data_IF_573833551400
#
_entry.id   IF_573833551400
#
_cell.length_a   1.000
_cell.length_b   1.000
_cell.length_c   1.000
_cell.angle_alpha   90.00
_cell.angle_beta   90.00
_cell.angle_gamma   90.00
#
_symmetry.space_group_name_H-M   'P 1'
#
loop_
_entity.id
_entity.type
_entity.pdbx_description
1 polymer ?
#
# COMPACT_ATOMS: atom_id res chain seq x y z
N UNK A 1 -58.74 8.88 40.39
CA UNK A 1 -57.45 7.60 39.97
C UNK A 1 -58.27 6.19 39.21
N UNK A 2 -57.64 6.33 38.15
CA UNK A 2 -58.03 4.73 37.38
C UNK A 2 -57.99 3.41 38.54
N UNK A 3 -59.32 2.95 38.22
CA UNK A 3 -59.11 1.38 39.29
C UNK A 3 -58.73 0.24 38.46
N UNK A 4 -57.83 -0.18 39.28
CA UNK A 4 -57.41 -1.91 38.25
C UNK A 4 -57.92 -2.56 37.95
N UNK A 5 -59.83 -2.38 37.54
CA UNK A 5 -60.19 -3.06 36.60
C UNK A 5 -60.04 -2.31 35.64
N UNK A 6 -60.18 -1.41 35.71
CA UNK A 6 -60.09 -0.57 34.35
C UNK A 6 -58.81 -0.01 33.78
N UNK A 7 -57.62 -0.67 34.59
CA UNK A 7 -56.63 -0.91 33.75
C UNK A 7 -56.19 -1.79 33.12
N UNK A 8 -56.93 -3.11 33.72
CA UNK A 8 -56.47 -4.63 33.49
C UNK A 8 -57.63 -4.52 31.95
N UNK A 9 -58.81 -4.09 31.97
CA UNK A 9 -59.74 -3.96 30.66
C UNK A 9 -58.77 -3.23 29.42
N UNK A 10 -58.31 -1.73 29.74
CA UNK A 10 -57.26 -1.14 28.86
C UNK A 10 -55.94 -1.54 28.39
N UNK A 11 -55.54 -2.59 29.08
CA UNK A 11 -54.44 -3.07 29.26
C UNK A 11 -54.82 -4.12 27.94
N UNK A 12 -55.72 -5.08 28.04
CA UNK A 12 -56.32 -6.41 27.24
C UNK A 12 -57.07 -5.91 26.07
N UNK A 13 -57.23 -4.29 25.72
CA UNK A 13 -57.66 -3.46 24.73
C UNK A 13 -56.45 -3.15 24.21
N UNK A 14 -55.25 -2.65 24.71
CA UNK A 14 -54.21 -2.05 24.04
C UNK A 14 -52.59 -3.21 23.73
N UNK A 15 -53.00 -4.26 24.17
CA UNK A 15 -51.97 -5.20 24.22
C UNK A 15 -51.47 -6.08 23.10
N UNK A 16 -52.00 -5.72 21.73
CA UNK A 16 -51.88 -6.40 20.26
C UNK A 16 -51.17 -5.22 19.58
N UNK A 17 -51.33 -3.83 20.34
CA UNK A 17 -50.79 -2.60 19.39
C UNK A 17 -48.96 -3.05 20.21
N UNK A 18 -48.36 -3.42 21.45
CA UNK A 18 -47.09 -3.77 22.36
C UNK A 18 -46.57 -4.89 21.79
N UNK A 19 -47.95 -6.03 20.83
CA UNK A 19 -46.82 -7.27 21.40
C UNK A 19 -45.53 -7.03 20.05
N UNK A 20 -44.97 -7.68 20.64
CA UNK A 20 -43.19 -7.95 19.85
C UNK A 20 -43.55 -8.57 18.79
N UNK A 21 -43.50 -8.63 17.13
CA UNK A 21 -43.35 -9.33 16.34
C UNK A 21 -42.41 -10.33 16.27
N UNK A 22 -40.92 -9.61 17.12
CA UNK A 22 -39.87 -10.05 16.62
C UNK A 22 -39.15 -10.45 18.51
N UNK A 23 -38.80 -11.88 18.30
CA UNK A 23 -37.88 -12.36 19.29
C UNK A 23 -36.69 -11.11 20.23
N UNK A 24 -36.95 -10.76 21.08
CA UNK A 24 -35.83 -9.48 21.61
C UNK A 24 -35.19 -10.24 22.88
N UNK A 25 -34.06 -9.75 23.42
CA UNK A 25 -33.63 -10.42 24.15
C UNK A 25 -32.84 -8.90 25.28
N UNK A 26 -33.17 -9.20 26.57
CA UNK A 26 -32.02 -8.30 27.38
C UNK A 26 -30.58 -8.86 27.11
N UNK A 27 -29.65 -8.77 26.70
CA UNK A 27 -28.31 -9.17 27.27
C UNK A 27 -27.30 -8.52 27.78
N UNK A 28 -27.00 -8.59 28.82
CA UNK A 28 -25.78 -8.22 29.67
C UNK A 28 -24.40 -8.82 29.18
N UNK A 29 -23.63 -7.79 29.11
CA UNK A 29 -21.99 -7.87 28.66
C UNK A 29 -20.74 -7.25 29.01
N UNK A 30 -20.24 -7.88 29.50
CA UNK A 30 -18.84 -7.01 29.76
C UNK A 30 -17.34 -7.21 28.42
N UNK A 31 -16.99 -6.11 28.41
CA UNK A 31 -16.21 -5.49 27.79
C UNK A 31 -14.77 -6.01 28.24
N UNK A 32 -13.95 -6.91 27.93
CA UNK A 32 -12.45 -6.65 28.46
C UNK A 32 -11.31 -6.65 27.35
N UNK A 33 -10.10 -5.72 27.54
CA UNK A 33 -9.58 -5.36 26.69
C UNK A 33 -8.37 -5.70 26.89
N UNK A 34 -7.55 -6.74 26.20
CA UNK A 34 -6.19 -7.64 26.59
C UNK A 34 -5.32 -6.36 26.17
N UNK A 35 -4.40 -6.06 26.64
CA UNK A 35 -3.16 -4.96 26.44
C UNK A 35 -1.85 -6.05 26.25
N UNK A 36 -1.01 -5.49 25.59
CA UNK A 36 0.63 -6.01 25.51
C UNK A 36 1.29 -5.89 26.87
N UNK A 37 1.81 -6.81 27.35
CA UNK A 37 2.60 -6.81 28.33
C UNK A 37 3.52 -6.24 28.39
N UNK A 38 4.22 -5.86 29.34
CA UNK A 38 5.90 -5.38 29.18
C UNK A 38 6.84 -6.72 28.67
N UNK A 39 6.47 -7.84 28.61
CA UNK A 39 7.59 -8.99 27.99
C UNK A 39 7.45 -9.04 27.00
N UNK A 40 5.88 -8.78 25.90
CA UNK A 40 5.40 -9.02 25.02
C UNK A 40 6.26 -7.72 24.32
N UNK A 41 6.37 -6.16 24.42
CA UNK A 41 6.86 -5.33 24.29
C UNK A 41 8.30 -5.43 24.06
N UNK A 42 9.09 -6.04 25.14
CA UNK A 42 10.43 -6.12 24.80
C UNK A 42 11.00 -7.66 24.02
N UNK A 43 10.31 -8.34 23.89
CA UNK A 43 10.18 -9.15 22.83
C UNK A 43 9.81 -8.59 21.53
N UNK A 44 9.13 -8.27 21.08
CA UNK A 44 9.24 -6.95 19.69
C UNK A 44 10.32 -6.34 19.69
N UNK A 45 10.50 -5.34 20.61
CA UNK A 45 12.18 -4.43 20.20
C UNK A 45 12.87 -5.17 19.93
N UNK A 46 13.34 -6.28 21.01
CA UNK A 46 13.90 -7.33 20.72
C UNK A 46 14.04 -7.77 18.68
N UNK A 47 12.94 -8.28 18.36
CA UNK A 47 12.90 -8.49 16.99
C UNK A 47 13.65 -7.62 16.20
N UNK A 48 12.36 -6.06 16.69
CA UNK A 48 12.72 -5.07 15.35
C UNK A 48 14.18 -4.49 15.41
N UNK A 49 14.98 -4.53 16.87
CA UNK A 49 15.89 -4.34 16.82
C UNK A 49 17.36 -5.09 15.58
N UNK A 50 17.23 -6.65 15.79
CA UNK A 50 17.64 -7.67 14.82
C UNK A 50 16.88 -6.87 12.99
N UNK A 51 15.75 -6.63 12.53
CA UNK A 51 14.84 -6.44 11.71
C UNK A 51 16.02 -4.67 11.52
N UNK A 52 16.08 -3.79 12.45
CA UNK A 52 16.95 -2.59 12.56
C UNK A 52 19.11 -3.16 11.51
N UNK A 53 19.55 -4.14 11.87
CA UNK A 53 20.39 -4.42 11.60
C UNK A 53 20.18 -4.95 10.05
N UNK A 54 19.25 -6.21 10.27
CA UNK A 54 19.14 -6.46 8.79
C UNK A 54 18.64 -5.79 7.77
N UNK A 55 18.11 -4.41 7.98
CA UNK A 55 17.60 -3.31 6.87
C UNK A 55 18.84 -2.82 6.73
N UNK A 56 20.04 -2.55 7.26
CA UNK A 56 21.00 -1.69 7.15
C UNK A 56 22.02 -2.54 6.35
N UNK A 57 21.78 -3.42 6.81
CA UNK A 57 23.04 -4.23 5.71
C UNK A 57 22.67 -4.74 4.57
N UNK A 58 21.30 -4.80 4.03
CA UNK A 58 20.56 -5.77 3.30
C UNK A 58 20.73 -4.40 2.05
N UNK A 59 21.19 -5.46 1.03
CA UNK A 59 21.65 -4.83 -0.45
C UNK A 59 19.94 -4.55 -1.07
N UNK A 60 18.71 -5.11 -1.38
CA UNK A 60 17.88 -4.98 -1.50
C UNK A 60 16.93 -5.32 -0.36
N UNK A 61 15.70 -4.16 0.29
CA UNK A 61 15.03 -4.50 1.52
C UNK A 61 14.14 -5.39 1.22
N UNK A 62 13.82 -5.90 0.24
CA UNK A 62 12.28 -6.16 -0.10
C UNK A 62 12.00 -7.27 0.13
N UNK A 63 13.15 -8.37 0.81
CA UNK A 63 13.08 -9.85 1.62
C UNK A 63 13.38 -9.22 2.67
N UNK A 64 13.94 -8.26 3.46
CA UNK A 64 13.19 -8.26 4.63
C UNK A 64 12.55 -7.57 5.67
N UNK A 65 11.26 -7.09 4.34
CA UNK A 65 9.81 -6.08 4.76
C UNK A 65 8.97 -7.37 4.44
N UNK A 66 9.58 -7.82 3.34
CA UNK A 66 8.25 -9.20 3.39
C UNK A 66 8.44 -10.13 4.20
N UNK A 67 9.51 -10.74 4.58
CA UNK A 67 9.72 -11.74 5.43
C UNK A 67 9.03 -11.13 7.43
N UNK A 68 9.18 -9.88 7.49
CA UNK A 68 9.01 -9.26 8.59
C UNK A 68 7.08 -8.99 8.83
N UNK A 69 6.64 -9.42 7.66
CA UNK A 69 5.03 -9.72 7.71
C UNK A 69 4.85 -7.55 7.97
N UNK A 70 5.58 -6.85 7.09
CA UNK A 70 5.11 -5.25 7.73
C UNK A 70 3.80 -5.38 6.64
N UNK A 71 3.39 -4.53 7.84
CA UNK A 71 1.60 -3.76 7.06
C UNK A 71 1.77 -2.74 5.82
N UNK A 72 2.94 -2.09 5.96
CA UNK A 72 3.54 -1.21 4.70
C UNK A 72 3.89 -2.57 3.70
N UNK A 73 3.48 -2.51 2.56
CA UNK A 73 4.73 -3.45 1.45
C UNK A 73 5.52 -2.23 1.04
N UNK A 74 6.75 -2.83 0.52
CA UNK A 74 7.84 -2.58 0.37
C UNK A 74 7.56 -2.74 -1.90
N UNK A 75 7.48 -1.38 -2.23
CA UNK A 75 6.97 -1.13 -3.78
C UNK A 75 8.85 -0.87 -4.50
N UNK A 76 9.37 -0.68 -4.05
CA UNK A 76 10.70 -0.33 -4.32
C UNK A 76 10.74 0.81 -6.09
N UNK A 77 9.59 1.56 -5.55
CA UNK A 77 9.65 2.93 -6.39
C UNK A 77 9.86 4.03 -5.61
N UNK A 78 9.82 5.29 -6.53
CA UNK A 78 10.05 6.47 -5.48
C UNK A 78 8.48 7.31 -5.90
N UNK A 79 7.97 7.49 -4.88
CA UNK A 79 6.36 7.43 -4.32
C UNK A 79 6.54 8.89 -3.39
N UNK A 80 5.55 9.88 -3.45
CA UNK A 80 5.12 11.04 -2.72
C UNK A 80 4.51 10.80 -1.39
N UNK A 81 5.23 11.84 -0.52
CA UNK A 81 4.93 11.87 0.96
C UNK A 81 3.16 11.09 1.16
N UNK A 82 2.96 11.35 0.21
CA UNK A 82 1.23 10.91 0.34
C UNK A 82 0.55 9.08 -0.09
N UNK A 83 1.66 8.73 -0.21
CA UNK A 83 1.56 7.62 -0.18
C UNK A 83 2.04 6.62 0.81
N UNK A 84 2.26 7.57 2.51
CA UNK A 84 2.95 6.37 3.00
C UNK A 84 1.52 7.26 4.35
N UNK A 85 1.65 6.15 5.20
CA UNK A 85 1.06 6.92 7.00
C UNK A 85 1.66 8.61 7.37
N UNK A 86 0.99 9.17 7.94
CA UNK A 86 1.75 10.26 7.65
C UNK A 86 2.51 10.23 9.89
N UNK A 87 2.53 9.23 10.16
CA UNK A 87 3.31 9.01 11.13
C UNK A 87 5.22 8.41 9.98
N UNK A 88 4.92 8.28 9.79
CA UNK A 88 6.55 7.80 8.05
C UNK A 88 6.58 9.04 7.84
N UNK A 89 5.46 9.68 6.87
CA UNK A 89 5.66 11.30 5.81
C UNK A 89 6.61 12.00 6.74
N UNK A 90 5.97 12.01 8.00
CA UNK A 90 6.57 13.89 8.50
C UNK A 90 8.13 13.00 8.77
N UNK A 91 8.86 12.00 8.71
CA UNK A 91 10.00 11.43 9.54
C UNK A 91 11.07 11.45 7.62
N UNK A 92 10.45 11.33 6.68
CA UNK A 92 11.14 10.89 5.46
C UNK A 92 12.28 12.34 5.48
N UNK A 93 11.78 13.78 5.64
CA UNK A 93 12.75 14.52 5.58
C UNK A 93 14.18 14.36 6.39
N UNK A 94 13.55 14.45 7.97
CA UNK A 94 14.69 14.11 8.79
C UNK A 94 15.75 13.11 8.83
N UNK A 95 15.51 11.69 7.72
CA UNK A 95 16.42 10.62 7.31
C UNK A 95 17.27 10.77 6.43
N UNK A 96 18.78 10.92 6.58
CA UNK A 96 19.60 10.82 5.74
C UNK A 96 19.53 9.73 4.57
N UNK A 97 19.61 10.06 3.15
CA UNK A 97 19.66 9.07 2.15
C UNK A 97 20.80 8.07 2.79
N UNK A 98 20.15 6.63 2.46
CA UNK A 98 20.55 5.30 2.68
C UNK A 98 20.58 4.88 4.71
N UNK A 99 20.60 5.78 5.14
CA UNK A 99 19.93 5.41 6.73
C UNK A 99 18.69 5.09 7.20
N UNK A 100 18.87 4.10 7.93
CA UNK A 100 18.11 3.57 8.44
C UNK A 100 17.52 4.08 10.11
N UNK A 101 16.33 4.40 10.14
CA UNK A 101 15.59 4.87 11.51
C UNK A 101 15.11 4.06 12.06
N UNK A 102 14.97 3.84 13.74
CA UNK A 102 14.33 3.27 13.97
C UNK A 102 14.90 1.87 14.90
N UNK A 103 14.49 1.26 16.10
CA UNK A 103 12.94 1.21 16.58
C UNK A 103 12.19 2.12 16.37
N UNK A 104 11.36 2.91 16.09
CA UNK A 104 9.88 4.29 16.84
C UNK A 104 8.73 3.72 16.69
N UNK A 105 8.16 3.64 18.41
CA UNK A 105 6.98 3.59 18.63
C UNK A 105 6.36 4.69 18.02
N UNK A 106 5.29 4.30 17.49
CA UNK A 106 4.13 5.03 17.32
C UNK A 106 2.98 4.64 18.16
N UNK A 107 2.04 5.62 19.07
CA UNK A 107 2.18 5.23 20.22
C UNK A 107 0.10 5.66 20.09
N UNK A 108 -0.12 6.46 18.78
CA UNK A 108 -1.33 7.00 18.50
C UNK A 108 -2.29 5.68 17.75
N UNK A 109 -1.10 4.89 16.95
CA UNK A 109 -1.95 3.49 16.43
C UNK A 109 -1.26 2.38 16.69
N UNK A 110 -0.31 2.53 17.98
CA UNK A 110 0.02 1.05 18.89
C UNK A 110 0.78 0.80 18.19
N UNK A 111 1.81 0.82 16.72
CA UNK A 111 3.07 0.34 16.32
C UNK A 111 3.99 0.80 15.98
N UNK A 112 4.72 -0.62 16.44
CA UNK A 112 6.68 -0.11 16.07
C UNK A 112 7.02 -0.68 14.58
N UNK A 113 8.17 0.83 14.29
CA UNK A 113 8.28 1.10 13.13
C UNK A 113 10.04 1.02 12.86
N UNK A 114 10.48 0.55 11.85
CA UNK A 114 11.84 0.88 11.25
C UNK A 114 11.60 1.28 9.76
N UNK A 115 12.41 2.57 9.63
CA UNK A 115 12.36 3.60 8.18
C UNK A 115 13.55 3.59 7.75
N UNK A 116 13.66 2.71 6.19
CA UNK A 116 14.91 2.81 5.63
C UNK A 116 14.71 3.98 4.58
N UNK A 117 15.61 4.81 4.60
CA UNK A 117 15.47 5.90 3.07
C UNK A 117 16.23 5.30 2.09
N UNK A 118 15.77 5.06 0.89
CA UNK A 118 16.78 4.38 -0.29
C UNK A 118 17.16 5.35 -1.00
N UNK A 119 16.56 6.69 -1.51
CA UNK A 119 16.35 7.49 -2.42
C UNK A 119 15.27 8.65 -2.17
N UNK A 120 15.94 10.13 -2.89
CA UNK A 120 15.27 11.08 -2.73
C UNK A 120 15.74 11.76 -3.99
N UNK A 121 14.88 12.23 -4.74
CA UNK A 121 14.65 13.36 -5.74
C UNK A 121 13.67 13.65 -6.52
N UNK A 122 13.93 15.08 -6.12
CA UNK A 122 12.91 15.68 -7.42
C UNK A 122 12.34 15.13 -8.54
N UNK A 123 11.40 14.88 -9.00
CA UNK A 123 11.23 13.86 -9.87
C UNK A 123 9.31 14.41 -10.45
N UNK A 124 9.29 14.09 -11.54
CA UNK A 124 7.38 14.61 -12.30
C UNK A 124 6.25 13.80 -11.52
N UNK A 125 5.59 14.83 -10.63
CA UNK A 125 4.40 14.33 -10.08
C UNK A 125 3.09 13.60 -11.52
N UNK A 126 3.25 14.52 -12.70
CA UNK A 126 2.34 14.09 -13.49
C UNK A 126 3.21 14.04 -15.11
N UNK A 127 3.45 12.66 -15.45
CA UNK A 127 3.66 12.60 -16.59
C UNK A 127 2.79 12.93 -18.16
N UNK A 128 2.83 13.06 -19.56
CA UNK A 128 2.36 12.52 -20.92
C UNK A 128 3.09 11.87 -20.97
N UNK A 129 1.98 10.79 -21.45
CA UNK A 129 2.96 9.61 -22.68
C UNK A 129 2.32 9.58 -23.51
N UNK A 130 2.76 8.67 -24.75
CA UNK A 130 1.68 7.83 -25.50
C UNK A 130 2.87 6.49 -25.31
N UNK A 131 1.86 5.46 -26.08
CA UNK A 131 2.39 4.03 -25.80
C UNK A 131 2.00 3.20 -26.93
N UNK A 132 2.86 2.09 -27.39
CA UNK A 132 2.18 0.90 -28.30
C UNK A 132 2.74 -0.05 -27.53
N UNK A 133 1.39 -0.79 -27.06
CA UNK A 133 1.30 -1.97 -26.68
C UNK A 133 1.57 -3.23 -27.68
N UNK A 134 2.89 -4.06 -28.10
CA UNK A 134 2.62 -4.97 -28.80
C UNK A 134 2.83 -6.51 -27.77
N UNK A 135 1.83 -6.87 -28.87
CA UNK A 135 1.41 -8.74 -28.34
C UNK A 135 2.01 -9.58 -29.64
N UNK A 136 2.07 -10.79 -29.45
CA UNK A 136 2.56 -11.55 -30.09
C UNK A 136 2.08 -13.47 -29.57
N UNK A 137 2.48 -13.91 -30.57
CA UNK A 137 1.83 -15.74 -30.28
C UNK A 137 2.64 -16.07 -29.21
N UNK A 138 4.50 -15.31 -29.48
CA UNK A 138 5.26 -15.78 -28.31
C UNK A 138 6.10 -14.77 -27.72
N UNK A 139 6.41 -14.34 -26.32
CA UNK A 139 7.20 -13.56 -26.04
C UNK A 139 8.17 -12.78 -27.41
N UNK A 140 8.57 -13.81 -27.96
CA UNK A 140 9.85 -13.49 -28.58
C UNK A 140 9.76 -12.88 -29.59
N UNK A 141 8.60 -13.93 -30.77
CA UNK A 141 7.23 -12.88 -31.73
C UNK A 141 7.33 -11.24 -31.21
N UNK A 142 6.67 -10.70 -29.97
CA UNK A 142 6.14 -9.60 -29.52
C UNK A 142 7.92 -9.00 -29.29
N UNK A 143 9.07 -9.20 -28.92
CA UNK A 143 10.10 -8.47 -28.64
C UNK A 143 10.22 -8.33 -29.92
N UNK A 144 10.95 -8.88 -31.12
CA UNK A 144 10.79 -8.74 -32.56
C UNK A 144 10.35 -7.97 -32.98
N UNK A 145 8.92 -7.62 -32.73
CA UNK A 145 8.19 -6.69 -33.43
C UNK A 145 8.28 -5.48 -32.99
N UNK A 146 8.48 -5.36 -31.05
CA UNK A 146 8.64 -4.21 -30.40
C UNK A 146 10.43 -3.80 -30.89
N UNK A 147 11.19 -4.39 -30.83
CA UNK A 147 12.28 -4.03 -31.86
C UNK A 147 12.21 -3.09 -32.88
N UNK A 148 11.40 -3.80 -34.02
CA UNK A 148 11.41 -2.84 -35.00
C UNK A 148 10.31 -1.83 -34.93
N UNK A 149 9.69 -1.48 -34.06
CA UNK A 149 8.80 -0.31 -33.38
C UNK A 149 10.02 1.08 -33.58
N UNK A 150 10.68 0.30 -32.21
CA UNK A 150 11.65 1.16 -31.60
C UNK A 150 12.57 1.58 -32.83
N UNK A 151 13.14 0.98 -33.52
CA UNK A 151 13.84 1.47 -34.83
C UNK A 151 13.15 2.31 -35.52
N UNK A 152 12.08 2.09 -36.16
CA UNK A 152 11.33 2.92 -36.28
C UNK A 152 11.32 4.06 -36.25
N UNK A 153 10.51 4.09 -35.09
CA UNK A 153 10.56 5.71 -34.31
C UNK A 153 12.08 6.28 -33.38
N UNK A 154 12.74 5.72 -33.38
CA UNK A 154 14.43 6.05 -33.33
C UNK A 154 14.93 6.88 -34.53
N UNK A 155 14.63 5.80 -35.71
CA UNK A 155 14.85 6.61 -36.91
C UNK A 155 13.68 8.23 -37.62
N UNK A 156 12.77 8.73 -36.20
CA UNK A 156 12.13 9.41 -36.74
C UNK A 156 10.85 9.39 -37.44
N UNK A 157 10.03 8.36 -37.56
CA UNK A 157 9.08 7.82 -37.86
C UNK A 157 7.84 8.19 -37.01
N UNK A 158 6.85 8.65 -37.56
CA UNK A 158 5.77 9.47 -36.77
C UNK A 158 4.94 8.27 -36.11
N UNK A 159 5.03 8.96 -34.29
CA UNK A 159 4.61 7.55 -33.60
C UNK A 159 3.08 7.30 -33.99
N UNK A 160 1.97 8.03 -34.13
CA UNK A 160 0.47 7.75 -34.41
C UNK A 160 0.39 6.93 -35.93
N UNK A 161 1.36 7.21 -36.82
CA UNK A 161 1.19 6.58 -37.96
C UNK A 161 1.84 5.11 -37.31
N UNK A 162 2.82 4.58 -36.81
CA UNK A 162 3.03 3.69 -36.45
C UNK A 162 2.18 2.85 -35.65
N UNK A 163 1.82 3.64 -34.29
CA UNK A 163 0.75 2.88 -33.84
C UNK A 163 -0.87 2.68 -34.29
N UNK A 164 -1.13 3.18 -35.71
CA UNK A 164 -2.11 2.53 -36.37
C UNK A 164 -2.11 1.69 -37.18
N UNK A 165 -0.54 0.87 -37.72
CA UNK A 165 -0.34 -0.38 -38.45
C UNK A 165 -0.71 -1.46 -36.93
N UNK A 166 -0.70 -1.21 -35.72
CA UNK A 166 -0.82 -1.61 -34.76
C UNK A 166 -2.36 -1.50 -33.88
N UNK A 167 -3.12 -1.56 -35.03
CA UNK A 167 -4.71 -0.77 -34.67
C UNK A 167 -4.99 -0.19 -32.90
N UNK A 168 -3.89 0.75 -32.91
CA UNK A 168 -3.53 1.80 -31.82
C UNK A 168 -3.74 3.12 -32.13
N UNK A 169 -4.29 3.76 -31.51
CA UNK A 169 -4.76 5.34 -31.99
C UNK A 169 -2.98 6.23 -31.15
N UNK A 170 -2.32 6.18 -30.69
CA UNK A 170 -0.88 6.61 -29.99
C UNK A 170 -1.52 7.96 -28.84
N UNK A 171 -2.74 7.92 -29.13
CA UNK A 171 -2.95 9.20 -28.12
C UNK A 171 -2.03 9.66 -26.78
N UNK A 172 -2.02 10.62 -26.87
CA UNK A 172 -1.33 11.00 -24.95
C UNK A 172 -2.54 10.66 -24.18
N UNK A 173 -1.85 10.50 -23.08
CA UNK A 173 -2.43 10.81 -21.41
C UNK A 173 -1.64 11.16 -20.67
N UNK A 174 -2.16 11.59 -19.57
CA UNK A 174 -1.54 12.14 -18.25
C UNK A 174 -1.95 11.09 -17.45
N UNK A 175 -0.43 10.30 -16.46
CA UNK A 175 -0.96 9.75 -15.29
C UNK A 175 0.35 9.92 -14.65
N UNK A 176 -0.54 10.58 -13.21
CA UNK A 176 -0.10 11.11 -12.10
C UNK A 176 0.48 9.62 -11.30
N UNK A 177 1.37 10.47 -10.29
CA UNK A 177 1.89 9.08 -9.55
C UNK A 177 1.18 8.72 -8.66
N UNK A 178 -0.27 9.33 -8.11
CA UNK A 178 -1.17 8.79 -7.28
C UNK A 178 -2.09 7.52 -8.44
N UNK A 179 -1.61 7.42 -9.68
CA UNK A 179 -2.33 5.95 -9.98
C UNK A 179 -1.75 4.57 -9.76
N UNK A 180 -0.51 4.88 -9.81
CA UNK A 180 0.50 3.54 -9.15
C UNK A 180 1.29 3.39 -7.92
N UNK A 181 1.50 4.52 -7.24
CA UNK A 181 2.21 4.41 -5.68
C UNK A 181 2.02 4.08 -4.57
N UNK A 182 0.03 3.30 -4.66
CA UNK A 182 -0.50 2.94 -3.77
C UNK A 182 -0.79 1.24 -4.15
N UNK A 183 -0.30 0.76 -5.10
CA UNK A 183 -0.38 -0.90 -5.43
C UNK A 183 -0.15 -1.68 -4.45
N UNK A 184 -0.72 -2.62 -3.94
CA UNK A 184 -0.34 -3.44 -3.30
C UNK A 184 0.84 -4.34 -3.29
N UNK A 185 1.42 -4.57 -4.66
CA UNK A 185 2.42 -5.10 -5.25
C UNK A 185 2.78 -4.68 -6.41
N UNK A 186 4.40 -4.41 -7.00
CA UNK A 186 4.55 -4.25 -8.26
C UNK A 186 5.59 -5.14 -8.52
N UNK A 187 5.42 -5.70 -10.12
CA UNK A 187 6.20 -6.77 -10.46
C UNK A 187 7.38 -6.31 -11.19
N UNK A 188 8.28 -6.85 -11.51
CA UNK A 188 9.49 -5.98 -12.15
C UNK A 188 9.01 -5.27 -13.48
N UNK A 189 8.43 -5.90 -14.45
CA UNK A 189 7.83 -4.79 -15.64
C UNK A 189 7.51 -3.80 -15.13
N UNK A 190 6.09 -3.35 -14.19
CA UNK A 190 5.75 -2.51 -13.72
C UNK A 190 6.36 -1.76 -13.17
N UNK A 191 7.75 -1.73 -12.29
CA UNK A 191 9.10 -1.27 -11.42
C UNK A 191 9.39 -0.11 -13.17
N UNK A 192 9.89 -1.01 -14.01
CA UNK A 192 10.62 -0.71 -15.23
C UNK A 192 9.56 0.45 -15.89
N UNK A 193 8.40 0.39 -15.83
CA UNK A 193 7.48 1.10 -16.13
C UNK A 193 7.43 2.65 -15.72
N UNK A 194 7.04 2.40 -14.09
CA UNK A 194 7.60 3.71 -13.20
C UNK A 194 8.92 4.15 -13.25
N UNK A 195 9.59 3.95 -13.89
CA UNK A 195 11.27 4.09 -13.32
C UNK A 195 11.06 5.01 -14.72
N UNK A 196 10.62 4.42 -16.32
CA UNK A 196 10.24 4.96 -17.52
C UNK A 196 9.66 6.22 -17.28
N UNK A 197 8.77 6.15 -16.26
CA UNK A 197 7.81 7.81 -15.93
C UNK A 197 8.45 8.76 -15.04
N UNK A 198 9.34 8.18 -14.21
CA UNK A 198 9.92 9.13 -13.56
C UNK A 198 11.19 9.82 -14.18
N UNK A 199 11.98 8.95 -14.99
CA UNK A 199 13.49 8.90 -15.16
C UNK A 199 13.34 9.50 -17.15
N UNK A 200 12.75 9.24 -17.90
CA UNK A 200 12.48 9.57 -18.99
C UNK A 200 12.91 11.05 -19.91
N UNK A 201 13.67 11.58 -20.15
CA UNK A 201 13.78 12.90 -21.37
C UNK A 201 12.18 13.07 -21.66
N UNK A 202 12.11 14.37 -22.25
CA UNK A 202 10.70 14.49 -23.14
C UNK A 202 11.26 14.16 -24.58
N UNK A 203 10.19 13.65 -25.29
CA UNK A 203 10.56 13.16 -26.17
C UNK A 203 11.22 11.55 -26.30
N UNK A 204 11.69 11.02 -25.47
CA UNK A 204 12.46 10.12 -25.30
C UNK A 204 11.46 8.93 -25.46
N UNK A 205 12.09 7.67 -26.13
CA UNK A 205 11.37 7.11 -26.10
C UNK A 205 12.16 5.02 -25.60
N UNK A 206 11.34 4.51 -24.50
CA UNK A 206 11.60 3.23 -23.96
C UNK A 206 11.23 2.26 -24.54
N UNK A 207 11.32 1.06 -24.80
CA UNK A 207 10.91 -0.15 -24.52
C UNK A 207 10.93 -0.94 -23.25
N UNK A 208 9.83 -1.29 -22.92
CA UNK A 208 9.41 -1.89 -21.90
C UNK A 208 9.06 -3.53 -22.19
N UNK A 209 9.62 -4.56 -21.59
CA UNK A 209 9.26 -5.78 -21.25
C UNK A 209 7.99 -6.06 -20.52
N UNK A 210 7.07 -6.46 -21.09
CA UNK A 210 5.78 -6.51 -20.33
C UNK A 210 5.71 -8.24 -19.94
N UNK A 211 4.59 -8.88 -19.03
CA UNK A 211 4.48 -10.27 -18.76
C UNK A 211 3.84 -10.93 -20.22
N UNK A 212 2.86 -10.03 -21.14
CA UNK A 212 2.48 -10.59 -22.06
C UNK A 212 2.97 -9.87 -23.33
N UNK A 213 4.08 -9.51 -23.50
CA UNK A 213 4.42 -8.66 -24.51
C UNK A 213 5.48 -7.42 -24.09
N UNK A 214 5.47 -6.14 -24.62
CA UNK A 214 6.13 -5.14 -25.01
C UNK A 214 5.47 -4.20 -24.80
N UNK A 215 6.25 -2.46 -24.11
CA UNK A 215 5.06 -1.59 -24.37
C UNK A 215 6.83 -0.53 -25.03
N UNK A 216 5.92 0.19 -26.04
CA UNK A 216 6.91 1.09 -26.61
C UNK A 216 6.44 2.21 -25.74
N UNK A 217 7.07 3.10 -24.52
CA UNK A 217 6.42 4.15 -24.72
C UNK A 217 7.63 5.33 -24.59
N UNK A 218 6.70 6.51 -25.09
CA UNK A 218 7.06 7.76 -24.88
C UNK A 218 6.57 9.12 -24.05
N UNK A 219 7.72 9.59 -23.35
CA UNK A 219 7.30 10.63 -22.70
C UNK A 219 7.44 11.87 -23.45
N UNK A 220 5.98 12.85 -23.38
CA UNK A 220 5.76 13.54 -24.21
C UNK A 220 5.83 15.21 -23.32
N UNK A 221 4.95 15.18 -22.02
CA UNK A 221 5.32 16.24 -21.43
C UNK A 221 5.74 16.12 -20.18
N UNK A 222 5.83 17.01 -18.89
CA UNK A 222 6.00 16.98 -17.30
C UNK A 222 5.59 17.47 -16.88
N UNK A 223 5.12 17.29 -15.75
CA UNK A 223 4.36 18.58 -14.72
C UNK A 223 4.82 18.57 -13.53
N UNK A 224 4.59 19.34 -12.33
CA UNK A 224 4.31 18.86 -11.24
C UNK A 224 5.50 18.49 -10.31
N UNK A 225 6.82 19.16 -10.75
CA UNK A 225 8.11 18.63 -9.80
C UNK A 225 8.31 17.96 -8.38
N UNK A 226 7.58 17.15 -7.60
CA UNK A 226 7.92 16.99 -6.26
C UNK A 226 8.79 15.89 -5.69
N UNK A 227 8.85 16.22 -4.80
CA UNK A 227 9.86 15.30 -3.52
C UNK A 227 9.38 14.13 -3.92
N UNK A 228 10.33 12.84 -4.25
CA UNK A 228 9.56 11.49 -4.25
C UNK A 228 10.97 10.87 -3.51
N UNK A 229 10.37 10.00 -2.52
CA UNK A 229 11.19 9.24 -1.52
C UNK A 229 11.35 7.78 -2.29
N UNK A 230 11.88 6.79 -2.14
CA UNK A 230 12.08 5.55 -2.54
C UNK A 230 11.81 4.99 -0.68
N UNK A 231 11.48 4.37 0.07
CA UNK A 231 11.47 4.02 1.32
C UNK A 231 10.70 2.50 1.48
N UNK A 232 11.88 1.75 2.65
CA UNK A 232 11.93 0.71 2.77
C UNK A 232 10.81 0.72 4.17
N UNK A 233 9.53 0.17 4.62
CA UNK A 233 9.10 0.59 6.21
C UNK A 233 8.73 -0.97 6.88
N UNK A 234 9.08 -1.30 7.89
CA UNK A 234 8.84 -2.11 8.30
C UNK A 234 7.63 -1.45 9.66
N UNK A 235 6.32 -1.64 9.63
CA UNK A 235 5.53 -1.43 10.19
C UNK A 235 4.94 -2.35 11.08
N UNK A 236 4.31 -2.77 12.36
CA UNK A 236 3.70 -4.01 12.85
C UNK A 236 3.44 -3.38 14.23
N UNK A 237 2.00 -3.90 14.78
CA UNK A 237 0.94 -3.78 15.74
C UNK A 237 1.64 -3.97 16.61
N UNK A 238 1.95 -3.29 18.06
CA UNK A 238 2.49 -3.86 19.33
C UNK A 238 0.93 -4.68 19.59
N UNK A 239 1.27 -5.61 19.40
CA UNK A 239 0.10 -6.87 19.78
C UNK A 239 0.87 -7.58 20.88
N UNK A 240 -0.32 -8.46 21.75
CA UNK A 240 -0.34 -9.25 23.02
C UNK A 240 0.02 -10.73 22.40
N UNK A 241 0.73 -11.49 23.13
CA UNK A 241 1.26 -13.05 23.04
C UNK A 241 -0.29 -13.96 23.39
N UNK A 242 0.18 -15.45 23.43
CA UNK A 242 -0.51 -15.92 23.57
C UNK A 242 -1.14 -16.19 25.85
N UNK A 243 0.25 -16.17 25.88
CA UNK A 243 0.69 -16.10 27.46
C UNK A 243 -0.23 -14.52 28.30
N UNK A 244 -0.02 -13.71 27.56
CA UNK A 244 -0.72 -12.34 27.94
C UNK A 244 -2.22 -12.96 27.50
N UNK A 245 -2.92 -13.21 26.55
CA UNK A 245 -4.17 -13.68 26.19
C UNK A 245 -4.64 -14.46 27.44
N UNK A 246 -4.08 -15.68 27.33
CA UNK A 246 -4.28 -16.67 28.82
C UNK A 246 -4.50 -16.13 30.40
N UNK A 247 -3.50 -15.19 30.72
CA UNK A 247 -2.98 -14.62 31.86
C UNK A 247 -5.21 -14.02 32.11
N UNK A 248 -5.41 -12.92 30.96
CA UNK A 248 -6.74 -12.08 30.85
C UNK A 248 -7.10 -12.70 30.69
N UNK A 249 -7.80 -13.51 30.37
CA UNK A 249 -8.85 -14.64 30.27
C UNK A 249 -9.20 -15.39 31.60
N UNK A 250 -7.74 -15.75 32.57
CA UNK A 250 -8.04 -16.44 33.85
C UNK A 250 -8.64 -15.64 34.54
N UNK A 251 -8.16 -14.61 34.26
CA UNK A 251 -8.57 -13.17 35.29
C UNK A 251 -9.91 -12.99 35.75
N UNK A 252 -10.73 -12.64 34.23
CA UNK A 252 -11.40 -12.25 33.67
C UNK A 252 -12.89 -13.51 33.84
N UNK A 253 -12.13 -15.14 33.77
CA UNK A 253 -13.53 -15.92 34.53
C UNK A 253 -13.53 -16.13 35.75
N UNK A 254 -12.30 -15.68 36.32
CA UNK A 254 -12.17 -16.01 37.55
C UNK A 254 -13.28 -14.82 38.32
N UNK A 255 -13.77 -13.63 37.42
CA UNK A 255 -14.57 -12.57 37.79
C UNK A 255 -16.07 -12.96 37.61
N UNK A 256 -16.44 -13.37 36.62
CA UNK A 256 -17.48 -13.97 36.16
C UNK A 256 -18.33 -15.07 36.71
N UNK A 257 -17.36 -15.97 37.75
CA UNK A 257 -17.55 -17.20 38.34
C UNK A 257 -18.10 -16.69 40.24
#
# INVERSE_FOLDING_TARGET
EATESELKAKYEQLKLRFAQSVESRDIKFVDFQVLPSTADRTALNKTFAAYTEEMKNAADPAEVVRKSVSLIPYLGIPQTKEAFPIDIAEKLDSIAVGSVMGPVENKIDNTLNVIRLMAKAQMPDSVEVRAIQVVGATQEAANKSADSIYTALQAGADFETVAKKYSQTGEKAWITSAQYQNAPSMDKSMKAYVEALNTLAVNEIKKIEMPQGSIILQVTDRKAMKDKYTVAVIKKTIDFSKDTYSAAFNKFSQFVS
#
